data_IF_514554142328
#
_entry.id   IF_514554142328
#
_cell.length_a   1.000
_cell.length_b   1.000
_cell.length_c   1.000
_cell.angle_alpha   90.00
_cell.angle_beta   90.00
_cell.angle_gamma   90.00
#
_symmetry.space_group_name_H-M   'P 1'
#
loop_
_entity.id
_entity.type
_entity.pdbx_description
1 polymer ?
#
# COMPACT_ATOMS: atom_id res chain seq x y z
N UNK A 1 -13.49 -4.55 -40.98
CA UNK A 1 -11.92 -4.11 -40.78
C UNK A 1 -11.21 -5.64 -40.46
N UNK A 2 -10.47 -5.73 -41.41
CA UNK A 2 -9.57 -6.46 -41.50
C UNK A 2 -8.69 -6.97 -40.11
N UNK A 3 -8.24 -7.48 -39.24
CA UNK A 3 -7.09 -7.32 -37.92
C UNK A 3 -7.17 -8.63 -38.26
N UNK A 4 -5.49 -8.89 -38.28
CA UNK A 4 -4.51 -10.07 -37.72
C UNK A 4 -4.20 -10.33 -36.16
N UNK A 5 -3.71 -11.23 -35.94
CA UNK A 5 -3.26 -11.64 -34.56
C UNK A 5 -2.17 -11.85 -34.65
N UNK A 6 -0.81 -11.65 -34.10
CA UNK A 6 -0.06 -12.72 -33.66
C UNK A 6 0.45 -13.42 -32.41
N UNK A 7 0.60 -14.62 -32.05
CA UNK A 7 1.13 -15.45 -30.85
C UNK A 7 2.03 -14.90 -30.00
N UNK A 8 3.09 -14.56 -30.76
CA UNK A 8 4.66 -14.10 -30.70
C UNK A 8 4.57 -12.71 -30.26
N UNK A 9 3.69 -11.84 -30.54
CA UNK A 9 4.05 -10.49 -30.36
C UNK A 9 2.44 -10.51 -29.25
N UNK A 10 1.65 -11.26 -28.93
CA UNK A 10 0.65 -11.57 -28.37
C UNK A 10 -0.28 -10.02 -28.74
N UNK A 11 -0.19 -9.93 -29.46
CA UNK A 11 -1.01 -8.39 -30.42
C UNK A 11 -1.58 -8.61 -31.07
N UNK A 12 -2.35 -7.37 -31.77
CA UNK A 12 -3.37 -7.43 -32.75
C UNK A 12 -2.44 -6.18 -34.01
N UNK A 13 -2.70 -6.42 -35.30
CA UNK A 13 -2.35 -5.82 -36.41
C UNK A 13 -3.35 -5.44 -37.48
N UNK A 14 -3.17 -4.13 -37.66
CA UNK A 14 -4.40 -3.89 -38.66
C UNK A 14 -4.32 -3.83 -40.13
N UNK A 15 -4.70 -4.78 -40.54
CA UNK A 15 -4.34 -4.64 -41.94
C UNK A 15 -4.34 -3.72 -42.89
N UNK A 16 -5.29 -2.71 -42.51
CA UNK A 16 -4.81 -1.31 -43.30
C UNK A 16 -3.55 -0.74 -43.29
N UNK A 17 -2.65 -1.34 -42.38
CA UNK A 17 -1.83 -0.20 -42.09
C UNK A 17 -0.26 -1.48 -42.18
N UNK A 18 -0.89 -2.64 -42.83
CA UNK A 18 0.08 -3.58 -43.16
C UNK A 18 1.51 -3.09 -43.61
N UNK A 19 1.65 -2.10 -45.11
CA UNK A 19 2.68 -1.52 -45.87
C UNK A 19 3.76 -0.71 -44.74
N UNK A 20 2.72 -0.23 -43.88
CA UNK A 20 3.32 0.53 -42.96
C UNK A 20 4.41 -0.31 -42.12
N UNK A 21 3.87 -1.23 -41.24
CA UNK A 21 4.45 -2.13 -40.89
C UNK A 21 5.71 -3.38 -41.36
N UNK A 22 4.97 -3.29 -42.98
CA UNK A 22 6.44 -3.96 -43.34
C UNK A 22 7.46 -2.68 -44.11
N UNK A 23 7.23 -1.59 -44.00
CA UNK A 23 8.14 -0.79 -43.89
C UNK A 23 9.22 -0.68 -42.79
N UNK A 24 8.77 -1.07 -41.48
CA UNK A 24 9.46 -0.81 -40.33
C UNK A 24 9.57 -2.26 -40.14
N UNK A 25 9.39 -3.12 -40.70
CA UNK A 25 9.87 -4.30 -40.57
C UNK A 25 9.31 -4.78 -39.17
N UNK A 26 8.21 -4.47 -38.95
CA UNK A 26 7.39 -4.80 -37.67
C UNK A 26 6.43 -5.75 -38.07
N UNK A 27 5.60 -6.33 -39.31
CA UNK A 27 4.39 -7.26 -39.79
C UNK A 27 5.22 -8.35 -38.71
N UNK A 28 4.54 -9.15 -38.11
CA UNK A 28 5.06 -10.55 -37.75
C UNK A 28 4.47 -11.53 -38.45
N UNK A 29 5.96 -12.33 -39.14
CA UNK A 29 5.68 -13.98 -39.47
C UNK A 29 4.60 -14.66 -39.24
N UNK A 30 4.17 -14.73 -37.67
CA UNK A 30 3.01 -15.66 -37.29
C UNK A 30 1.64 -14.91 -37.41
N UNK A 31 1.50 -13.74 -38.05
CA UNK A 31 0.63 -13.17 -38.42
C UNK A 31 -0.70 -14.10 -38.99
N UNK A 32 -1.94 -14.41 -38.07
CA UNK A 32 -3.02 -14.85 -38.65
C UNK A 32 -4.34 -14.01 -38.47
N UNK A 33 -4.98 -13.57 -39.62
CA UNK A 33 -6.33 -13.45 -39.98
C UNK A 33 -7.55 -13.76 -38.74
N UNK A 34 -7.71 -12.92 -38.07
CA UNK A 34 -8.83 -13.14 -37.31
C UNK A 34 -10.53 -13.30 -38.04
N UNK A 35 -11.29 -13.82 -37.29
CA UNK A 35 -12.15 -14.13 -37.86
C UNK A 35 -13.59 -13.16 -37.24
N UNK A 36 -14.29 -12.50 -37.39
CA UNK A 36 -15.30 -11.59 -37.29
C UNK A 36 -16.04 -11.56 -35.74
N UNK A 37 -15.90 -12.76 -34.95
CA UNK A 37 -16.17 -13.89 -33.77
C UNK A 37 -15.59 -13.74 -33.13
N UNK A 38 -13.64 -13.64 -33.18
CA UNK A 38 -12.66 -13.38 -32.66
C UNK A 38 -12.21 -11.83 -32.43
N UNK A 39 -12.60 -11.07 -33.64
CA UNK A 39 -12.48 -9.60 -34.12
C UNK A 39 -13.56 -9.15 -32.60
N UNK A 40 -14.70 -9.89 -33.02
CA UNK A 40 -15.62 -9.38 -31.78
C UNK A 40 -15.47 -9.19 -29.88
N UNK A 41 -14.78 -10.56 -30.16
CA UNK A 41 -14.40 -11.19 -28.74
C UNK A 41 -13.46 -10.76 -27.96
N UNK A 42 -12.28 -10.15 -28.61
CA UNK A 42 -10.48 -9.54 -28.33
C UNK A 42 -10.34 -8.41 -28.99
N UNK A 43 -10.68 -7.91 -29.93
CA UNK A 43 -10.04 -6.73 -30.78
C UNK A 43 -10.88 -5.94 -29.95
N UNK A 44 -9.88 -4.71 -29.32
CA UNK A 44 -10.04 -3.58 -28.32
C UNK A 44 -11.64 -3.46 -27.20
N UNK A 45 -11.26 -5.32 -26.88
CA UNK A 45 -11.85 -5.61 -25.45
C UNK A 45 -11.87 -5.64 -24.07
N UNK A 46 -12.00 -5.31 -23.56
CA UNK A 46 -11.27 -5.38 -21.73
C UNK A 46 -11.46 -7.08 -21.55
N UNK A 47 -10.01 -7.20 -21.00
CA UNK A 47 -10.19 -8.61 -20.56
C UNK A 47 -11.09 -8.93 -19.08
N UNK A 48 -12.01 -10.32 -19.45
CA UNK A 48 -11.97 -10.76 -18.18
C UNK A 48 -11.97 -10.58 -16.93
N UNK A 49 -12.26 -10.34 -15.83
CA UNK A 49 -11.68 -10.45 -14.32
C UNK A 49 -10.86 -11.42 -14.31
N UNK A 50 -9.22 -11.41 -14.11
CA UNK A 50 -8.52 -12.77 -13.70
C UNK A 50 -7.83 -13.57 -15.07
N UNK A 51 -8.08 -12.79 -15.99
CA UNK A 51 -7.98 -13.19 -17.39
C UNK A 51 -6.96 -11.98 -18.81
N UNK A 52 -5.75 -12.69 -19.33
CA UNK A 52 -5.48 -11.80 -20.01
C UNK A 52 -5.30 -12.25 -21.36
N UNK A 53 -5.18 -11.62 -22.77
CA UNK A 53 -4.82 -12.06 -23.97
C UNK A 53 -3.64 -13.01 -23.93
N UNK A 54 -4.03 -14.06 -24.33
CA UNK A 54 -2.88 -14.80 -25.37
C UNK A 54 -3.33 -15.99 -26.17
N UNK A 55 -2.36 -16.96 -26.78
CA UNK A 55 -2.81 -17.62 -27.84
C UNK A 55 -2.82 -19.17 -27.16
N UNK A 56 -3.94 -19.91 -28.00
CA UNK A 56 -4.18 -21.50 -28.30
C UNK A 56 -2.51 -22.16 -29.19
N UNK A 57 -3.00 -23.59 -28.87
CA UNK A 57 -2.02 -23.87 -30.02
C UNK A 57 -1.90 -23.91 -31.44
N UNK A 58 -2.90 -23.11 -31.95
CA UNK A 58 -3.37 -22.77 -33.31
C UNK A 58 -2.68 -21.23 -33.39
N UNK A 59 -2.30 -21.15 -32.82
CA UNK A 59 -1.73 -19.00 -32.62
C UNK A 59 -2.83 -18.27 -32.20
N UNK A 60 -4.41 -18.45 -32.15
CA UNK A 60 -5.49 -17.63 -32.08
C UNK A 60 -5.25 -17.29 -30.72
N UNK A 61 -6.09 -16.13 -30.85
CA UNK A 61 -6.43 -15.20 -29.54
C UNK A 61 -7.16 -16.25 -28.44
N UNK A 62 -6.96 -16.11 -27.72
CA UNK A 62 -7.80 -16.69 -26.17
C UNK A 62 -7.55 -15.92 -24.80
N UNK A 63 -8.73 -15.84 -24.34
CA UNK A 63 -8.40 -15.74 -22.75
C UNK A 63 -8.14 -16.47 -22.04
N UNK A 64 -6.51 -16.29 -21.22
CA UNK A 64 -5.95 -16.94 -20.51
C UNK A 64 -5.61 -16.39 -18.82
N UNK A 65 -5.63 -17.60 -18.37
CA UNK A 65 -5.37 -17.24 -16.62
C UNK A 65 -4.56 -16.38 -16.74
N UNK A 66 -4.50 -15.39 -15.60
CA UNK A 66 -3.74 -14.17 -15.36
C UNK A 66 -2.33 -15.40 -14.56
N UNK A 67 -1.42 -15.15 -14.70
CA UNK A 67 -0.36 -15.70 -14.14
C UNK A 67 -0.20 -15.42 -12.77
N UNK A 68 0.27 -16.18 -11.50
CA UNK A 68 0.40 -15.83 -10.46
C UNK A 68 0.87 -14.48 -10.04
N UNK A 69 0.78 -13.46 -9.28
CA UNK A 69 1.86 -12.63 -8.84
C UNK A 69 3.12 -13.38 -9.02
N UNK A 70 4.10 -12.40 -9.05
CA UNK A 70 5.82 -12.63 -9.02
C UNK A 70 5.78 -12.48 -7.43
N UNK A 71 6.76 -13.46 -7.06
CA UNK A 71 7.40 -13.30 -5.79
C UNK A 71 7.56 -11.67 -5.05
N UNK A 72 8.24 -10.97 -6.21
CA UNK A 72 8.48 -9.30 -6.01
C UNK A 72 6.75 -8.41 -5.94
N UNK A 73 6.27 -9.31 -6.60
CA UNK A 73 4.83 -8.59 -6.43
C UNK A 73 4.04 -8.63 -5.21
N UNK A 74 4.07 -9.93 -4.82
CA UNK A 74 3.76 -10.39 -3.86
C UNK A 74 4.26 -9.66 -2.03
N UNK A 75 5.99 -9.73 -2.07
CA UNK A 75 6.60 -8.85 -1.47
C UNK A 75 6.14 -7.47 -1.39
N UNK A 76 5.90 -6.74 -1.91
CA UNK A 76 5.56 -5.34 -1.94
C UNK A 76 3.91 -5.34 -1.91
N UNK A 77 3.17 -6.01 -1.73
CA UNK A 77 2.18 -6.07 -1.69
C UNK A 77 1.98 -6.38 0.33
N UNK A 78 2.12 -7.49 0.64
CA UNK A 78 2.46 -7.66 2.16
C UNK A 78 3.15 -6.49 2.81
N UNK A 79 4.11 -6.33 1.81
CA UNK A 79 4.83 -5.10 3.04
C UNK A 79 3.88 -3.67 3.19
N UNK A 80 3.46 -3.76 1.88
CA UNK A 80 2.00 -2.46 1.73
C UNK A 80 0.93 -2.82 2.72
N UNK A 81 0.66 -3.94 3.24
CA UNK A 81 -0.35 -4.58 3.74
C UNK A 81 -0.30 -4.44 5.38
N UNK A 82 1.02 -4.47 5.66
CA UNK A 82 1.81 -4.65 6.87
C UNK A 82 1.64 -2.85 7.91
N UNK A 83 2.46 -2.39 6.65
CA UNK A 83 2.51 -0.77 7.26
C UNK A 83 1.11 -0.04 7.15
N UNK A 84 0.00 -0.44 6.13
CA UNK A 84 -1.44 0.04 6.48
C UNK A 84 -2.24 -0.22 7.39
N UNK A 85 -1.86 -1.88 7.65
CA UNK A 85 -2.47 -1.99 8.89
C UNK A 85 -1.78 -1.79 10.50
N UNK A 86 -0.79 -1.21 10.21
CA UNK A 86 -0.10 -0.90 11.60
C UNK A 86 -0.99 0.62 11.74
N UNK A 87 -1.21 1.63 10.48
CA UNK A 87 -1.36 3.06 10.62
C UNK A 87 -2.82 3.46 10.75
N UNK A 88 -3.63 2.27 10.05
CA UNK A 88 -4.96 1.55 11.02
C UNK A 88 -5.13 1.58 12.14
N UNK A 89 -4.27 0.64 12.50
CA UNK A 89 -4.57 0.41 13.81
C UNK A 89 -4.15 1.51 15.12
N UNK A 90 -3.22 2.59 14.72
CA UNK A 90 -3.06 3.84 15.16
C UNK A 90 -3.79 5.01 14.91
N UNK A 91 -4.27 4.87 14.03
CA UNK A 91 -5.40 5.47 14.01
C UNK A 91 -6.50 5.18 14.66
N UNK A 92 -7.00 4.17 14.47
CA UNK A 92 -8.18 3.16 15.10
C UNK A 92 -8.16 3.42 16.91
N UNK A 93 -7.19 3.96 17.28
CA UNK A 93 -6.82 4.08 19.18
C UNK A 93 -6.37 5.10 19.40
N UNK A 94 -6.07 6.11 18.37
CA UNK A 94 -5.76 7.54 18.54
C UNK A 94 -6.85 8.75 18.30
N UNK A 95 -6.99 9.70 19.09
CA UNK A 95 -7.85 10.90 18.70
C UNK A 95 -7.26 11.66 17.65
N UNK A 96 -7.67 11.70 16.35
CA UNK A 96 -7.09 12.84 15.23
C UNK A 96 -7.64 14.42 15.80
N UNK A 97 -6.49 14.96 15.62
CA UNK A 97 -6.32 16.52 15.61
C UNK A 97 -5.98 17.09 14.40
N UNK A 98 -6.67 18.40 14.49
CA UNK A 98 -6.16 19.37 13.45
C UNK A 98 -4.74 19.72 13.14
N UNK A 99 -4.14 19.37 12.23
CA UNK A 99 -2.24 19.81 11.64
C UNK A 99 -1.96 20.96 12.71
N UNK A 100 -2.62 22.06 12.90
CA UNK A 100 -1.97 22.81 13.42
C UNK A 100 -1.38 22.89 14.92
N UNK A 101 -2.43 21.55 15.65
CA UNK A 101 -2.28 21.49 16.95
C UNK A 101 -1.33 20.14 17.30
N UNK A 102 -0.97 19.56 16.16
CA UNK A 102 -0.25 18.52 16.36
C UNK A 102 1.53 19.39 16.33
N UNK A 103 1.42 20.08 15.64
CA UNK A 103 3.14 20.96 15.62
C UNK A 103 3.03 21.46 17.02
N UNK A 104 2.47 21.67 18.00
CA UNK A 104 2.65 22.44 19.48
C UNK A 104 2.64 20.97 20.59
N UNK A 105 2.33 19.86 20.11
CA UNK A 105 2.17 18.78 21.06
C UNK A 105 3.46 18.50 21.73
N UNK A 106 4.45 18.59 21.28
CA UNK A 106 6.39 18.41 21.35
C UNK A 106 6.26 19.39 22.33
N UNK A 107 6.21 20.75 22.27
CA UNK A 107 6.24 22.06 23.12
C UNK A 107 5.02 21.75 24.38
N UNK A 108 4.11 21.48 24.64
CA UNK A 108 2.97 21.21 25.09
C UNK A 108 3.68 20.22 26.28
N UNK A 109 4.09 18.45 25.28
CA UNK A 109 4.66 18.11 26.34
C UNK A 109 6.24 18.23 27.66
N UNK A 110 6.53 18.57 26.78
CA UNK A 110 7.88 19.83 27.26
C UNK A 110 7.20 20.44 28.40
N UNK A 111 6.83 21.71 28.35
CA UNK A 111 6.18 22.09 29.11
C UNK A 111 5.40 21.63 30.55
N UNK A 112 4.52 20.60 30.14
CA UNK A 112 3.65 20.27 31.32
C UNK A 112 4.49 19.71 32.16
N UNK A 113 5.83 18.69 31.70
CA UNK A 113 6.88 18.01 32.36
C UNK A 113 7.59 18.92 33.02
N UNK A 114 7.85 19.56 32.47
CA UNK A 114 8.72 21.17 33.67
C UNK A 114 7.87 21.47 34.55
N UNK A 115 6.43 21.84 34.03
CA UNK A 115 5.64 22.25 35.12
C UNK A 115 5.17 21.41 36.41
N UNK A 116 4.90 19.96 36.33
CA UNK A 116 4.56 19.17 37.09
C UNK A 116 6.52 18.71 37.72
N UNK A 117 7.18 18.97 37.53
CA UNK A 117 7.87 18.80 37.95
C UNK A 117 8.50 19.83 39.11
N UNK A 118 8.23 21.50 38.37
CA UNK A 118 8.38 22.34 39.21
C UNK A 118 7.29 23.36 38.78
N UNK A 119 6.07 23.57 39.66
CA UNK A 119 5.05 24.80 39.47
C UNK A 119 5.22 25.89 39.19
N UNK A 120 6.48 26.16 39.39
CA UNK A 120 6.63 27.66 39.23
C UNK A 120 7.21 28.20 37.61
N UNK A 121 7.34 27.06 36.75
CA UNK A 121 8.29 27.36 35.69
C UNK A 121 6.83 27.61 34.58
N UNK A 122 7.31 28.67 33.66
CA UNK A 122 6.20 29.24 32.87
C UNK A 122 5.90 28.42 31.43
N UNK A 123 4.50 28.31 31.57
CA UNK A 123 4.38 27.81 30.48
C UNK A 123 3.26 28.40 29.56
N UNK A 124 4.26 28.85 28.50
CA UNK A 124 3.65 30.00 27.44
C UNK A 124 2.58 29.63 26.44
N UNK A 125 2.61 27.75 26.16
CA UNK A 125 1.88 27.06 25.31
C UNK A 125 0.70 26.55 26.15
N UNK A 126 1.06 26.39 27.69
CA UNK A 126 -0.34 25.44 28.43
C UNK A 126 -1.46 26.83 29.04
N UNK A 127 -0.87 27.68 29.34
CA UNK A 127 -1.06 28.88 30.00
C UNK A 127 -2.19 29.59 28.91
N UNK A 128 -1.77 29.56 27.83
CA UNK A 128 -3.07 29.93 27.22
C UNK A 128 -4.32 28.79 27.19
N UNK A 129 -3.99 27.96 26.82
CA UNK A 129 -4.57 26.49 26.57
C UNK A 129 -5.72 26.64 27.80
N UNK A 130 -5.48 26.57 28.82
CA UNK A 130 -5.94 25.98 30.15
C UNK A 130 -6.35 27.28 29.91
N UNK A 131 -6.39 28.82 30.25
CA UNK A 131 -7.42 29.92 29.96
C UNK A 131 -8.32 30.00 29.46
N UNK A 132 -8.38 29.49 27.98
CA UNK A 132 -9.87 29.25 27.02
C UNK A 132 -10.24 28.19 27.31
N UNK A 133 -9.74 27.23 28.02
CA UNK A 133 -10.84 26.25 28.38
C UNK A 133 -10.95 26.16 29.73
N UNK A 134 -10.81 27.08 30.89
CA UNK A 134 -11.64 27.13 31.82
C UNK A 134 -10.73 25.89 32.97
N UNK A 135 -9.40 25.99 32.33
CA UNK A 135 -8.75 24.61 33.18
C UNK A 135 -7.88 25.17 34.14
N UNK A 136 -7.46 24.92 34.94
CA UNK A 136 -6.03 24.77 35.68
C UNK A 136 -5.04 24.31 34.76
N UNK A 137 -3.44 25.34 35.15
CA UNK A 137 -2.60 24.74 34.07
C UNK A 137 -1.82 23.14 34.88
N UNK A 138 -2.30 23.03 35.73
CA UNK A 138 -1.77 21.82 36.94
C UNK A 138 -2.80 20.54 35.90
N UNK A 139 -3.90 20.99 35.95
CA UNK A 139 -4.97 20.00 35.50
C UNK A 139 -4.83 19.16 33.88
N UNK A 140 -4.61 20.59 33.22
CA UNK A 140 -3.77 20.31 31.41
C UNK A 140 -2.82 19.69 31.63
N UNK A 141 -1.74 20.19 32.40
CA UNK A 141 -0.62 18.97 32.72
C UNK A 141 -0.42 17.96 32.57
N UNK A 142 -0.89 17.57 33.26
CA UNK A 142 -1.54 16.04 33.87
C UNK A 142 -2.39 15.32 32.74
N UNK A 143 -3.23 16.01 32.23
CA UNK A 143 -3.78 15.38 30.64
C UNK A 143 -3.24 15.33 29.26
N UNK A 144 -1.77 16.31 29.26
CA UNK A 144 -1.01 16.17 28.27
C UNK A 144 -0.22 15.30 28.59
N UNK A 145 0.83 14.63 29.71
CA UNK A 145 2.18 13.97 30.05
C UNK A 145 1.15 12.39 29.96
N UNK A 146 -0.11 12.61 30.36
CA UNK A 146 -0.80 11.28 30.30
C UNK A 146 -1.37 10.75 28.81
N UNK A 147 -1.78 11.68 28.28
CA UNK A 147 -2.06 12.06 26.72
C UNK A 147 -0.46 11.60 25.56
N UNK A 148 0.15 12.08 26.10
CA UNK A 148 1.98 12.04 25.56
C UNK A 148 2.34 10.00 25.74
N UNK A 149 2.20 9.65 26.94
CA UNK A 149 2.70 8.59 27.21
C UNK A 149 1.51 7.35 27.12
N UNK A 150 0.69 7.43 26.91
CA UNK A 150 -0.42 6.72 25.77
C UNK A 150 0.15 6.76 24.78
N UNK A 151 0.57 8.18 23.82
CA UNK A 151 0.80 7.53 22.64
C UNK A 151 2.14 7.08 22.69
N UNK A 152 3.25 7.26 23.13
CA UNK A 152 4.53 7.06 23.38
C UNK A 152 4.21 5.57 23.39
N UNK A 153 3.88 4.41 24.47
CA UNK A 153 3.36 3.24 24.32
C UNK A 153 3.10 2.88 23.40
N UNK A 154 1.73 3.00 22.99
CA UNK A 154 1.14 2.66 21.82
C UNK A 154 2.03 2.89 20.20
N UNK A 155 2.70 3.58 20.29
CA UNK A 155 3.38 3.76 18.98
C UNK A 155 4.21 3.10 19.08
N UNK A 156 5.55 2.98 19.94
CA UNK A 156 6.59 2.29 20.53
C UNK A 156 6.09 0.53 20.47
N UNK A 157 4.85 0.04 20.51
CA UNK A 157 4.59 -0.90 20.79
C UNK A 157 4.28 -1.32 19.56
N UNK A 158 3.36 -0.84 18.55
CA UNK A 158 3.05 -0.94 16.87
C UNK A 158 4.44 -0.68 16.05
N UNK A 159 5.31 -0.13 16.20
CA UNK A 159 6.37 0.17 15.35
C UNK A 159 7.34 -1.50 15.86
N UNK A 160 7.24 -1.87 16.95
CA UNK A 160 7.98 -3.15 17.35
C UNK A 160 7.28 -3.99 16.82
N UNK A 161 6.28 -4.18 16.43
CA UNK A 161 5.06 -5.05 16.05
C UNK A 161 4.98 -5.49 14.57
N UNK A 162 5.40 -4.19 13.38
CA UNK A 162 5.39 -3.88 12.31
C UNK A 162 6.72 -4.39 11.78
N UNK A 163 8.09 -4.01 12.17
CA UNK A 163 9.42 -4.14 12.00
C UNK A 163 9.31 -5.49 12.54
N UNK A 164 9.05 -6.45 13.23
CA UNK A 164 8.57 -7.73 13.23
C UNK A 164 8.26 -8.59 12.31
N UNK A 165 7.38 -8.21 11.41
CA UNK A 165 6.24 -8.36 10.41
C UNK A 165 7.55 -8.37 9.32
N UNK A 166 7.58 -7.06 9.26
CA UNK A 166 8.77 -6.80 8.08
C UNK A 166 9.96 -7.73 8.01
N UNK A 167 10.34 -7.86 9.33
CA UNK A 167 11.76 -9.46 9.46
C UNK A 167 11.19 -10.32 8.74
N UNK A 168 9.88 -10.85 9.22
CA UNK A 168 9.46 -11.97 8.86
C UNK A 168 9.19 -12.13 7.42
N UNK A 169 8.36 -11.04 6.71
CA UNK A 169 8.68 -10.58 5.33
C UNK A 169 9.95 -10.70 4.74
N UNK A 170 10.58 -10.46 5.02
CA UNK A 170 12.17 -10.59 4.41
C UNK A 170 12.34 -11.89 4.32
N UNK A 171 12.05 -12.97 5.66
CA UNK A 171 12.84 -13.69 5.41
C UNK A 171 12.02 -14.49 4.94
N UNK A 172 10.79 -14.38 4.68
CA UNK A 172 9.94 -15.39 3.67
C UNK A 172 10.09 -15.05 2.35
N UNK A 173 10.65 -13.91 1.89
CA UNK A 173 11.34 -13.34 0.41
C UNK A 173 12.64 -13.82 0.02
N UNK A 174 13.28 -13.30 1.01
CA UNK A 174 14.92 -13.80 0.68
C UNK A 174 15.42 -15.05 1.43
N UNK A 175 14.69 -15.92 1.92
CA UNK A 175 15.12 -16.75 2.78
C UNK A 175 15.17 -17.99 1.58
N UNK A 176 16.28 -19.28 2.17
CA UNK A 176 16.68 -19.96 1.08
C UNK A 176 15.99 -20.79 0.64
N UNK A 177 14.24 -20.55 0.92
CA UNK A 177 12.77 -21.20 0.68
C UNK A 177 11.81 -20.17 0.09
N UNK A 178 12.29 -18.98 -0.35
CA UNK A 178 11.81 -17.93 -0.80
C UNK A 178 10.19 -18.33 -1.67
N UNK A 179 8.94 -18.23 -1.13
CA UNK A 179 7.69 -18.54 -1.72
C UNK A 179 6.27 -18.08 -1.67
N UNK A 180 5.56 -17.92 -2.38
CA UNK A 180 4.24 -17.32 -2.39
C UNK A 180 3.32 -17.55 -1.19
N UNK A 181 3.64 -18.76 -0.93
CA UNK A 181 2.98 -19.03 0.44
C UNK A 181 3.38 -18.54 1.68
N UNK A 182 4.50 -18.78 1.56
CA UNK A 182 5.17 -18.10 2.95
C UNK A 182 5.27 -16.39 3.07
N UNK A 183 5.12 -16.22 2.30
CA UNK A 183 4.74 -14.21 1.94
C UNK A 183 3.17 -14.00 2.29
N UNK A 184 2.43 -14.97 1.99
CA UNK A 184 0.94 -15.11 2.22
C UNK A 184 0.33 -15.12 3.35
N UNK A 185 1.54 -16.35 3.95
CA UNK A 185 0.85 -16.81 5.24
C UNK A 185 1.20 -15.89 6.05
N UNK A 186 1.76 -14.67 6.02
CA UNK A 186 2.14 -13.26 7.08
C UNK A 186 0.88 -12.75 7.37
N UNK A 187 0.12 -12.32 8.32
CA UNK A 187 -1.31 -12.12 8.21
C UNK A 187 -0.69 -10.90 10.01
N UNK A 188 -0.71 -9.66 8.88
CA UNK A 188 -0.12 -8.63 9.95
C UNK A 188 -1.44 -8.44 11.26
N UNK A 189 -1.53 -8.76 12.44
CA UNK A 189 -2.54 -8.67 13.48
C UNK A 189 -1.34 -7.63 14.19
N UNK A 190 -2.16 -6.24 14.33
CA UNK A 190 -1.50 -5.30 15.68
C UNK A 190 -2.32 -5.89 17.07
N UNK A 191 -1.66 -4.92 18.40
CA UNK A 191 -2.03 -5.20 19.12
C UNK A 191 -2.01 -3.88 20.46
N UNK A 192 -3.16 -3.93 21.28
CA UNK A 192 -2.08 -2.44 22.27
C UNK A 192 -1.51 -3.16 23.11
N UNK A 193 0.01 -2.41 23.48
CA UNK A 193 0.96 -2.73 24.86
C UNK A 193 0.54 -3.22 25.70
N UNK A 194 0.89 -4.52 26.41
CA UNK A 194 1.18 -5.19 27.43
C UNK A 194 1.15 -4.64 28.80
#
# INVERSE_FOLDING_TARGET
>A
MTIHYSATKNAFFDDALKSDYEQFNSWPSDAIKMTDAEVSTYHGKQSPQGKQLGADANGRPIWVDLPPPSLGDANAAKSKQINDEAQKFIDANMPSYPSFEMLTFAKQEAEARAYIADNTIVTPVLTPIATERGLMVADLAAKVVAKADAFTALSASVAGQRQKYQDELTIAYNGGNGSLDAINAINPIYTLPA
#
